data_IF_996259349886
#
_entry.id   IF_996259349886
#
_cell.length_a   1.000
_cell.length_b   1.000
_cell.length_c   1.000
_cell.angle_alpha   90.00
_cell.angle_beta   90.00
_cell.angle_gamma   90.00
#
_symmetry.space_group_name_H-M   'P 1'
#
loop_
_entity.id
_entity.type
_entity.pdbx_description
1 polymer ?
#
# COMPACT_ATOMS: atom_id res chain seq x y z
N UNK A 1 33.63 19.88 7.34
CA UNK A 1 32.05 20.73 7.76
C UNK A 1 31.20 19.28 8.85
N UNK A 2 30.80 20.13 9.84
CA UNK A 2 30.31 19.49 10.65
C UNK A 2 28.74 18.49 10.08
N UNK A 3 28.68 17.35 10.28
CA UNK A 3 27.35 16.52 9.88
C UNK A 3 26.32 17.40 10.95
N UNK A 4 25.60 17.47 10.26
CA UNK A 4 24.52 17.86 10.59
C UNK A 4 24.02 16.63 11.72
N UNK A 5 23.07 16.62 12.80
CA UNK A 5 22.46 15.48 13.34
C UNK A 5 21.07 14.84 12.46
N UNK A 6 21.48 14.18 11.45
CA UNK A 6 19.40 13.45 11.12
C UNK A 6 18.58 13.51 12.22
N UNK A 7 18.29 14.67 12.12
CA UNK A 7 16.59 14.30 13.06
C UNK A 7 15.74 13.32 12.61
N UNK A 8 15.90 12.37 13.16
CA UNK A 8 15.04 10.94 13.21
C UNK A 8 14.03 11.63 14.07
N UNK A 9 13.38 12.58 13.53
CA UNK A 9 11.93 12.61 14.53
C UNK A 9 10.96 11.33 13.67
N UNK A 10 11.46 10.24 14.64
CA UNK A 10 10.49 9.20 14.99
C UNK A 10 9.11 10.01 14.79
N UNK A 11 8.24 9.66 13.84
CA UNK A 11 6.76 9.77 13.94
C UNK A 11 5.87 9.33 15.05
N UNK A 12 6.40 8.56 16.08
CA UNK A 12 5.57 7.30 16.91
C UNK A 12 6.05 7.83 18.20
N UNK A 13 6.22 8.93 18.63
CA UNK A 13 6.36 9.50 20.08
C UNK A 13 5.18 10.71 20.92
N UNK A 14 4.69 10.97 20.02
CA UNK A 14 3.29 11.59 20.22
C UNK A 14 2.11 10.43 20.74
N UNK A 15 1.64 10.66 22.14
CA UNK A 15 0.64 9.29 22.49
C UNK A 15 -0.65 9.99 21.56
N UNK A 16 -1.92 8.85 21.49
CA UNK A 16 -2.32 8.94 20.50
C UNK A 16 -3.67 9.80 20.64
N UNK A 17 -3.49 10.09 21.69
CA UNK A 17 -4.78 11.56 21.85
C UNK A 17 -4.56 12.72 21.48
N UNK A 18 -3.28 12.83 21.46
CA UNK A 18 -2.11 14.00 20.77
C UNK A 18 -2.19 14.44 19.47
N UNK A 19 -1.89 13.36 18.92
CA UNK A 19 -2.14 13.32 17.70
C UNK A 19 -3.51 13.23 16.71
N UNK A 20 -4.25 12.29 17.69
CA UNK A 20 -6.81 12.77 17.30
C UNK A 20 -6.48 14.04 17.51
N UNK A 21 -6.22 14.66 18.19
CA UNK A 21 -6.53 16.47 18.60
C UNK A 21 -5.84 17.06 17.53
N UNK A 22 -4.31 16.89 17.34
CA UNK A 22 -3.76 17.30 15.72
C UNK A 22 -4.57 16.89 14.61
N UNK A 23 -4.74 15.94 14.36
CA UNK A 23 -5.70 15.66 12.88
C UNK A 23 -6.92 16.14 13.27
N UNK A 24 -7.94 16.08 14.27
CA UNK A 24 -8.99 16.61 14.44
C UNK A 24 -8.68 18.32 14.04
N UNK A 25 -7.84 19.23 14.54
CA UNK A 25 -7.65 20.82 14.36
C UNK A 25 -6.92 20.82 12.98
N UNK A 26 -6.36 19.89 12.13
CA UNK A 26 -6.10 20.17 10.82
C UNK A 26 -6.92 19.40 9.85
N UNK A 27 -7.70 18.35 9.83
CA UNK A 27 -8.49 17.83 8.53
C UNK A 27 -9.83 17.98 9.39
N UNK A 28 -10.52 18.86 10.50
CA UNK A 28 -12.06 18.56 10.26
C UNK A 28 -12.67 18.88 9.76
N UNK A 29 -12.23 20.08 8.95
CA UNK A 29 -12.60 20.97 7.22
C UNK A 29 -13.28 20.06 6.44
N UNK A 30 -11.77 18.95 6.39
CA UNK A 30 -11.77 18.33 4.77
C UNK A 30 -12.30 17.22 5.05
N UNK A 31 -12.47 16.42 6.13
CA UNK A 31 -13.31 15.23 6.32
C UNK A 31 -14.76 15.78 6.43
N UNK A 32 -15.18 17.08 6.88
CA UNK A 32 -16.80 17.36 6.87
C UNK A 32 -17.08 17.04 5.02
N UNK A 33 -16.02 18.22 4.68
CA UNK A 33 -16.48 18.19 3.25
C UNK A 33 -16.72 16.93 2.33
N UNK A 34 -16.34 16.02 2.53
CA UNK A 34 -15.57 14.46 2.22
C UNK A 34 -16.91 13.66 2.38
N UNK A 35 -17.55 14.32 3.55
CA UNK A 35 -18.94 13.10 4.51
C UNK A 35 -18.33 12.50 5.35
N UNK A 36 -16.77 12.66 5.89
CA UNK A 36 -15.94 11.50 6.99
C UNK A 36 -16.30 12.18 8.32
N UNK A 37 -16.60 11.49 9.10
CA UNK A 37 -16.82 11.77 10.60
C UNK A 37 -16.20 10.46 11.66
N UNK A 38 -15.50 11.10 12.61
CA UNK A 38 -14.34 10.53 13.22
C UNK A 38 -14.80 10.59 14.59
N UNK A 39 -14.32 9.36 15.02
CA UNK A 39 -14.91 9.46 16.84
C UNK A 39 -13.47 9.65 17.64
N UNK A 40 -13.76 9.61 19.08
CA UNK A 40 -12.70 9.49 19.78
C UNK A 40 -11.98 8.38 19.82
N UNK A 41 -12.51 7.47 19.09
CA UNK A 41 -11.62 6.07 19.29
C UNK A 41 -10.91 5.67 17.87
N UNK A 42 -11.16 6.75 16.83
CA UNK A 42 -10.09 6.97 15.63
C UNK A 42 -8.61 6.66 15.61
N UNK A 43 -8.41 5.24 15.08
CA UNK A 43 -6.55 5.32 14.98
C UNK A 43 -6.36 5.26 13.58
N UNK A 44 -5.08 5.21 13.43
CA UNK A 44 -4.04 4.77 12.42
C UNK A 44 -4.84 3.52 11.87
N UNK A 45 -4.99 3.01 10.74
CA UNK A 45 -5.08 1.18 10.04
C UNK A 45 -3.67 1.15 9.96
N UNK A 46 -3.52 -0.39 10.95
CA UNK A 46 -2.43 -1.01 10.50
C UNK A 46 -2.42 -1.97 9.42
N UNK A 47 -1.57 -1.97 7.94
CA UNK A 47 -1.94 -2.06 6.73
C UNK A 47 -1.95 -3.94 7.27
N UNK A 48 -0.92 -4.30 7.84
CA UNK A 48 -0.63 -5.61 8.91
C UNK A 48 -1.87 -6.47 8.70
N UNK A 49 -2.94 -5.32 9.74
CA UNK A 49 -4.06 -6.36 10.22
C UNK A 49 -5.14 -6.00 8.55
N UNK A 50 -4.78 -5.64 7.18
CA UNK A 50 -5.73 -6.06 6.13
C UNK A 50 -6.25 -7.77 5.95
N UNK A 51 -7.42 -7.51 5.72
CA UNK A 51 -7.59 -9.32 5.29
C UNK A 51 -6.95 -10.03 4.75
N UNK A 52 -6.17 -9.19 3.52
CA UNK A 52 -5.39 -10.29 3.20
C UNK A 52 -3.46 -10.54 3.27
N UNK A 53 -3.84 -9.70 5.01
CA UNK A 53 -2.16 -9.81 5.08
C UNK A 53 -2.35 -10.66 6.69
N UNK A 54 -3.44 -10.07 7.29
CA UNK A 54 -3.62 -10.18 8.50
C UNK A 54 -3.86 -12.06 8.77
N UNK A 55 -4.32 -13.20 7.74
CA UNK A 55 -4.32 -14.54 7.90
C UNK A 55 -3.02 -15.05 7.67
N UNK A 56 -1.91 -14.05 7.09
CA UNK A 56 -0.26 -14.91 7.37
C UNK A 56 0.28 -15.11 8.71
N UNK A 57 -0.44 -14.08 9.72
CA UNK A 57 0.07 -14.00 11.01
C UNK A 57 -0.40 -13.98 11.89
N UNK A 58 -1.44 -14.07 11.94
CA UNK A 58 -2.57 -13.87 13.22
C UNK A 58 -3.31 -15.06 13.44
N UNK A 59 -3.04 -16.25 14.35
CA UNK A 59 -3.47 -17.19 14.27
C UNK A 59 -5.36 -17.42 14.72
N UNK A 60 -5.80 -16.09 14.97
CA UNK A 60 -7.36 -16.11 14.87
C UNK A 60 -8.33 -16.09 13.58
N UNK A 61 -7.18 -15.78 12.53
CA UNK A 61 -7.93 -15.63 10.87
C UNK A 61 -7.35 -16.90 10.36
N UNK A 62 -6.04 -17.08 10.71
CA UNK A 62 -5.36 -18.02 9.91
C UNK A 62 -6.30 -19.74 10.29
N UNK A 63 -6.41 -20.14 8.78
CA UNK A 63 -7.45 -21.11 9.06
C UNK A 63 -7.67 -21.78 7.25
N UNK A 64 -7.92 -23.15 7.19
CA UNK A 64 -7.83 -24.39 5.99
C UNK A 64 -8.61 -23.55 4.86
N UNK A 65 -9.51 -22.62 5.09
CA UNK A 65 -9.93 -22.05 4.04
C UNK A 65 -9.14 -20.79 3.51
N UNK A 66 -8.60 -20.12 4.56
CA UNK A 66 -7.60 -19.00 4.08
C UNK A 66 -6.71 -19.47 3.53
N UNK A 67 -5.89 -20.78 3.93
CA UNK A 67 -5.04 -21.07 3.20
C UNK A 67 -5.37 -21.61 1.41
N UNK A 68 -6.31 -22.50 1.93
CA UNK A 68 -6.89 -22.60 0.48
C UNK A 68 -7.23 -21.36 -0.70
N UNK A 69 -7.72 -20.46 0.19
CA UNK A 69 -8.11 -19.11 -0.98
C UNK A 69 -6.58 -18.68 -1.63
N UNK A 70 -5.41 -18.49 -0.47
CA UNK A 70 -4.45 -17.75 -1.08
C UNK A 70 -4.00 -19.05 -1.85
N UNK A 71 -4.00 -20.31 -1.58
CA UNK A 71 -3.13 -21.31 -2.57
C UNK A 71 -3.86 -21.09 -4.11
N UNK A 72 -5.21 -20.51 -4.15
CA UNK A 72 -5.64 -20.87 -5.19
C UNK A 72 -5.12 -19.73 -6.19
N UNK A 73 -4.74 -18.63 -5.57
CA UNK A 73 -3.46 -17.64 -6.73
C UNK A 73 -2.61 -18.39 -7.01
N UNK A 74 -2.11 -19.05 -6.88
CA UNK A 74 -0.51 -19.89 -7.44
C UNK A 74 -1.22 -21.56 -7.54
N UNK A 75 -2.14 -21.84 -7.84
CA UNK A 75 -2.47 -23.34 -8.39
C UNK A 75 -2.43 -22.78 -10.08
N UNK A 76 -1.74 -24.19 -10.83
CA UNK A 76 -1.61 -23.75 -12.39
C UNK A 76 -3.77 -23.76 -12.70
N UNK A 77 -3.91 -22.96 -13.46
CA UNK A 77 -5.28 -23.51 -13.60
C UNK A 77 -5.56 -24.32 -14.36
N UNK A 78 -6.10 -25.39 -14.24
CA UNK A 78 -6.65 -26.39 -15.21
C UNK A 78 -7.72 -26.36 -16.06
N UNK A 79 -7.58 -25.81 -16.97
CA UNK A 79 -8.51 -25.82 -17.80
C UNK A 79 -9.79 -26.76 -17.75
N UNK A 80 -11.11 -25.97 -17.50
CA UNK A 80 -12.29 -26.81 -17.57
C UNK A 80 -13.27 -26.76 -19.03
N UNK A 81 -14.06 -27.49 -18.94
CA UNK A 81 -15.01 -27.70 -19.97
C UNK A 81 -15.85 -26.52 -19.86
N UNK A 82 -15.91 -25.49 -19.72
CA UNK A 82 -16.89 -24.29 -19.53
C UNK A 82 -16.33 -23.05 -20.16
N UNK A 83 -17.05 -22.32 -20.52
CA UNK A 83 -17.18 -20.87 -21.29
C UNK A 83 -16.48 -19.74 -20.31
N UNK A 84 -15.07 -19.54 -21.01
CA UNK A 84 -14.61 -18.02 -19.88
C UNK A 84 -13.38 -19.25 -19.17
N UNK A 85 -13.29 -20.87 -19.06
CA UNK A 85 -12.05 -21.27 -18.38
C UNK A 85 -11.21 -21.84 -19.42
N UNK A 86 -11.02 -21.47 -20.37
CA UNK A 86 -10.59 -22.34 -21.85
C UNK A 86 -8.74 -21.50 -21.46
N UNK A 87 -8.05 -22.24 -22.47
CA UNK A 87 -5.96 -22.14 -22.10
C UNK A 87 -6.12 -20.09 -22.50
N UNK A 88 -6.95 -19.58 -23.28
CA UNK A 88 -6.68 -18.29 -24.16
C UNK A 88 -7.08 -17.12 -23.31
N UNK A 89 -8.95 -17.82 -22.33
CA UNK A 89 -9.03 -16.92 -21.38
C UNK A 89 -7.74 -16.64 -20.10
N UNK A 90 -7.02 -17.95 -19.37
CA UNK A 90 -6.23 -17.81 -18.76
C UNK A 90 -4.99 -16.91 -19.35
N UNK A 91 -4.66 -17.22 -20.94
CA UNK A 91 -3.77 -16.33 -21.10
C UNK A 91 -3.50 -14.89 -21.39
N UNK A 92 -4.79 -14.22 -21.37
CA UNK A 92 -5.51 -13.38 -21.35
C UNK A 92 -5.01 -12.46 -19.81
N UNK A 93 -5.86 -12.90 -18.47
CA UNK A 93 -5.49 -12.83 -17.55
C UNK A 93 -4.25 -12.74 -16.55
N UNK A 94 -3.18 -13.80 -17.14
CA UNK A 94 -1.54 -13.19 -16.82
C UNK A 94 -0.99 -12.52 -18.02
N UNK A 95 -1.64 -12.12 -18.83
CA UNK A 95 -0.71 -11.15 -19.52
C UNK A 95 -1.14 -9.83 -19.69
N UNK A 96 -2.43 -9.37 -18.72
CA UNK A 96 -2.96 -8.37 -18.26
C UNK A 96 -2.47 -8.22 -16.69
N UNK A 97 -1.55 -8.98 -16.53
CA UNK A 97 -1.17 -8.85 -15.13
C UNK A 97 0.49 -8.74 -14.99
N UNK A 98 1.10 -9.31 -15.98
CA UNK A 98 2.53 -9.44 -16.27
C UNK A 98 3.31 -8.32 -15.30
N UNK A 99 3.07 -6.94 -15.92
CA UNK A 99 3.80 -6.18 -15.61
C UNK A 99 3.75 -5.37 -13.80
N UNK A 100 2.73 -5.64 -13.25
CA UNK A 100 2.29 -5.76 -11.93
C UNK A 100 3.19 -6.95 -11.08
N UNK A 101 3.28 -7.91 -11.94
CA UNK A 101 3.71 -9.04 -10.76
C UNK A 101 5.40 -8.71 -10.86
N UNK A 102 5.70 -8.44 -12.41
CA UNK A 102 7.75 -8.02 -12.05
C UNK A 102 7.61 -7.09 -11.33
N UNK A 103 6.58 -5.74 -11.17
CA UNK A 103 7.28 -4.72 -10.08
C UNK A 103 6.92 -5.09 -9.15
N UNK A 104 6.02 -5.81 -8.19
CA UNK A 104 5.56 -6.39 -7.17
C UNK A 104 6.43 -7.42 -6.71
N UNK A 105 6.73 -8.01 -7.50
CA UNK A 105 7.99 -9.20 -7.11
C UNK A 105 9.32 -9.06 -7.28
N UNK A 106 9.69 -7.90 -7.69
CA UNK A 106 11.24 -7.70 -7.83
C UNK A 106 12.30 -7.70 -6.32
N UNK A 107 11.49 -7.38 -5.55
CA UNK A 107 12.35 -7.51 -4.17
C UNK A 107 11.56 -8.41 -3.15
N UNK A 108 11.37 -9.63 -3.99
CA UNK A 108 10.43 -10.94 -3.11
C UNK A 108 11.43 -11.48 -2.12
N UNK A 109 12.99 -11.46 -2.86
CA UNK A 109 13.95 -12.36 -2.07
C UNK A 109 13.90 -10.99 -0.48
N UNK A 110 13.75 -9.79 -0.34
CA UNK A 110 14.06 -9.15 0.47
C UNK A 110 12.75 -9.16 1.33
N UNK A 111 11.70 -10.23 1.07
CA UNK A 111 10.34 -10.08 1.74
C UNK A 111 9.22 -8.95 1.30
N UNK A 112 9.74 -7.95 0.04
CA UNK A 112 9.08 -6.91 0.05
C UNK A 112 7.85 -7.12 -1.04
N UNK A 113 6.54 -6.90 -1.20
CA UNK A 113 5.94 -6.64 -2.12
C UNK A 113 5.24 -5.72 -2.31
N UNK A 114 6.01 -4.59 -3.60
CA UNK A 114 6.32 -3.20 -3.97
C UNK A 114 4.88 -2.63 -4.41
N UNK A 115 4.52 -1.78 -3.84
CA UNK A 115 3.22 -1.13 -4.32
C UNK A 115 1.83 -2.09 -3.65
N UNK A 116 2.00 -3.15 -2.90
CA UNK A 116 1.51 -3.97 -2.15
C UNK A 116 1.18 -3.32 -0.89
N UNK A 117 2.54 -4.26 -0.54
CA UNK A 117 2.83 -4.54 1.25
C UNK A 117 4.26 -3.40 1.58
N UNK A 118 4.83 -2.72 0.23
CA UNK A 118 5.62 -2.22 0.40
C UNK A 118 5.52 -0.77 -0.48
N UNK A 119 6.36 0.34 -0.09
CA UNK A 119 6.47 1.43 -1.03
C UNK A 119 7.24 1.30 -2.13
N UNK A 120 6.77 1.26 -3.48
CA UNK A 120 7.55 0.95 -4.49
C UNK A 120 8.57 1.48 -4.37
N UNK A 121 10.30 0.99 -4.70
CA UNK A 121 11.21 1.63 -4.82
C UNK A 121 11.57 2.25 -5.92
N UNK A 122 12.20 3.27 -6.07
CA UNK A 122 12.83 4.16 -7.70
C UNK A 122 13.97 3.54 -8.20
N UNK A 123 13.26 2.46 -9.27
CA UNK A 123 14.29 1.68 -10.33
C UNK A 123 15.41 2.82 -10.68
N UNK A 124 14.90 4.28 -11.29
CA UNK A 124 15.84 5.14 -11.55
C UNK A 124 16.47 6.15 -10.02
N UNK A 125 17.75 6.25 -10.14
CA UNK A 125 18.12 7.36 -8.92
C UNK A 125 17.40 8.63 -9.23
N UNK A 126 16.74 8.68 -8.19
CA UNK A 126 16.74 9.92 -7.81
C UNK A 126 17.21 11.22 -8.27
N UNK A 127 16.45 12.34 -8.70
CA UNK A 127 17.24 13.36 -9.59
C UNK A 127 18.00 14.26 -8.18
N UNK A 128 19.20 14.53 -8.15
CA UNK A 128 20.29 15.04 -6.84
C UNK A 128 19.57 16.61 -6.66
N UNK A 129 19.39 17.09 -7.60
CA UNK A 129 19.09 18.49 -7.42
C UNK A 129 17.34 18.44 -7.19
N UNK A 130 16.79 18.87 -5.74
CA UNK A 130 16.09 19.38 -5.11
C UNK A 130 15.36 20.32 -5.98
N UNK A 131 14.02 20.02 -6.37
CA UNK A 131 13.89 21.63 -7.42
C UNK A 131 12.67 21.97 -6.10
N UNK A 132 12.62 23.80 -5.38
CA UNK A 132 11.92 24.57 -4.98
C UNK A 132 10.55 24.46 -5.22
N UNK A 133 9.34 24.14 -4.24
CA UNK A 133 8.00 24.04 -5.26
C UNK A 133 7.91 25.69 -4.90
N UNK A 134 7.26 26.35 -5.87
CA UNK A 134 7.66 28.10 -5.46
C UNK A 134 6.05 28.74 -5.32
N UNK A 135 4.81 27.56 -6.07
CA UNK A 135 3.69 27.66 -6.01
C UNK A 135 2.89 26.07 -6.29
N UNK A 136 2.43 25.77 -4.99
CA UNK A 136 2.01 23.96 -5.28
C UNK A 136 0.66 24.02 -6.26
N UNK A 137 -0.37 25.24 -6.52
CA UNK A 137 -1.43 25.28 -7.53
C UNK A 137 -0.87 25.29 -9.13
N UNK A 138 0.57 25.87 -9.74
CA UNK A 138 0.77 25.66 -10.72
C UNK A 138 1.64 24.48 -11.12
N UNK A 139 2.21 23.87 -10.03
CA UNK A 139 3.06 22.83 -9.89
C UNK A 139 1.98 21.09 -9.98
N UNK A 140 1.02 21.59 -8.85
CA UNK A 140 -0.52 20.75 -8.89
C UNK A 140 -0.93 20.51 -10.91
N UNK A 141 -0.52 21.49 -11.86
CA UNK A 141 -1.75 21.62 -13.06
C UNK A 141 -0.51 21.14 -14.04
N UNK A 142 0.78 21.23 -13.63
CA UNK A 142 1.77 20.66 -14.58
C UNK A 142 2.24 19.21 -14.46
N UNK A 143 2.17 18.85 -13.15
CA UNK A 143 1.87 16.99 -12.81
C UNK A 143 0.57 16.51 -13.38
N UNK A 144 -0.48 17.47 -13.56
CA UNK A 144 -1.83 16.27 -13.67
C UNK A 144 -1.67 15.97 -15.46
#
# INVERSE_FOLDING_TARGET
MPEQPRNMLGHNQADLASRRAQWRAQYAASDRAAGIETTDDFAPFKQKNDVFSRAFWDPTVTSKDTEAFFKSYRMEAAPRRGEGFNQKDFALRNASWLISDIISARAQADGKREGFQSVIAADTPIAPTRVTVADPGIEAAEIK
#
